data_IF_052439014915
#
_entry.id   IF_052439014915
#
_cell.length_a   1.000
_cell.length_b   1.000
_cell.length_c   1.000
_cell.angle_alpha   90.00
_cell.angle_beta   90.00
_cell.angle_gamma   90.00
#
_symmetry.space_group_name_H-M   'P 1'
#
loop_
_entity.id
_entity.type
_entity.pdbx_description
1 polymer ?
#
# COMPACT_ATOMS: atom_id res chain seq x y z
N UNK A 1 9.86 14.96 -1.68
CA UNK A 1 10.84 13.75 -2.31
C UNK A 1 10.81 13.77 -3.27
N UNK A 2 12.19 12.84 -3.38
CA UNK A 2 12.97 12.54 -4.73
C UNK A 2 12.80 10.95 -4.89
N UNK A 3 12.22 10.81 -6.47
CA UNK A 3 11.81 9.88 -6.52
C UNK A 3 12.15 8.51 -6.20
N UNK A 4 13.92 8.82 -6.27
CA UNK A 4 14.95 7.00 -6.40
C UNK A 4 14.16 7.26 -4.57
N UNK A 5 14.00 8.33 -3.98
CA UNK A 5 13.64 7.80 -2.36
C UNK A 5 12.38 7.05 -2.00
N UNK A 6 11.28 7.54 -3.10
CA UNK A 6 10.13 6.65 -3.14
C UNK A 6 10.02 5.52 -3.69
N UNK A 7 10.97 4.98 -4.61
CA UNK A 7 11.32 3.84 -5.21
C UNK A 7 11.89 3.00 -4.25
N UNK A 8 13.30 3.48 -3.55
CA UNK A 8 13.62 2.07 -2.18
C UNK A 8 12.50 2.15 -0.93
N UNK A 9 11.84 2.97 -1.05
CA UNK A 9 10.87 2.75 0.07
C UNK A 9 9.42 2.43 -0.67
N UNK A 10 9.36 1.95 -1.45
CA UNK A 10 8.30 0.97 -1.97
C UNK A 10 8.91 -0.31 -2.37
N UNK A 11 10.17 -0.67 -2.35
CA UNK A 11 10.75 -1.80 -2.56
C UNK A 11 10.87 -2.48 -0.84
N UNK A 12 11.33 -1.47 -0.08
CA UNK A 12 11.04 -1.65 1.22
C UNK A 12 9.95 -2.67 1.96
N UNK A 13 8.82 -1.57 1.56
CA UNK A 13 7.54 -1.67 2.26
C UNK A 13 7.32 -3.44 1.34
N UNK A 14 7.70 -3.65 0.27
CA UNK A 14 7.07 -5.13 -1.23
C UNK A 14 8.16 -5.61 -0.12
N UNK A 15 9.42 -5.51 0.29
CA UNK A 15 10.43 -6.76 0.92
C UNK A 15 10.02 -7.08 1.69
N UNK A 16 9.47 -6.27 3.23
CA UNK A 16 9.09 -7.00 4.69
C UNK A 16 8.44 -8.19 4.28
N UNK A 17 7.30 -8.28 3.75
CA UNK A 17 6.65 -9.46 3.71
C UNK A 17 6.59 -10.72 3.04
N UNK A 18 8.02 -10.53 2.03
CA UNK A 18 8.23 -11.48 1.54
C UNK A 18 9.41 -12.26 2.36
N UNK A 19 10.35 -11.45 3.27
CA UNK A 19 10.94 -11.64 4.19
C UNK A 19 10.91 -12.82 5.33
N UNK A 20 9.48 -12.06 5.84
CA UNK A 20 8.70 -13.06 6.99
C UNK A 20 8.35 -14.33 6.70
N UNK A 21 7.73 -13.98 4.83
CA UNK A 21 7.52 -15.34 4.51
C UNK A 21 8.60 -16.59 4.28
N UNK A 22 9.37 -16.12 3.81
CA UNK A 22 10.48 -16.79 3.45
C UNK A 22 11.17 -17.46 4.88
N UNK A 23 11.42 -16.76 5.83
CA UNK A 23 11.94 -17.01 7.03
C UNK A 23 10.61 -17.90 7.61
N UNK A 24 9.57 -17.80 7.32
CA UNK A 24 8.84 -18.63 8.78
C UNK A 24 8.05 -19.76 7.49
N UNK A 25 7.76 -20.01 6.15
CA UNK A 25 7.30 -21.06 5.16
C UNK A 25 8.15 -21.75 5.28
N UNK A 26 9.71 -21.64 4.55
CA UNK A 26 10.16 -22.35 3.95
C UNK A 26 11.05 -23.31 4.75
N UNK A 27 11.77 -24.53 4.37
CA UNK A 27 12.91 -24.73 5.34
C UNK A 27 14.40 -24.24 5.05
N UNK A 28 15.15 -24.00 6.38
CA UNK A 28 16.21 -23.43 6.68
C UNK A 28 17.23 -23.38 5.26
N UNK A 29 17.54 -24.03 4.87
CA UNK A 29 18.32 -23.82 3.28
C UNK A 29 18.16 -23.22 2.06
N UNK A 30 16.66 -23.24 2.50
CA UNK A 30 16.24 -22.52 1.30
C UNK A 30 15.64 -21.51 1.59
N UNK A 31 15.33 -20.90 2.98
CA UNK A 31 15.47 -19.46 3.46
C UNK A 31 15.75 -18.95 3.51
N UNK A 32 17.37 -19.44 3.81
CA UNK A 32 18.37 -18.72 3.69
C UNK A 32 18.74 -17.86 1.94
N UNK A 33 18.99 -18.56 1.39
CA UNK A 33 18.80 -18.48 -0.24
C UNK A 33 18.07 -17.48 -0.43
N UNK A 34 16.85 -18.00 0.03
CA UNK A 34 15.67 -16.74 -0.54
C UNK A 34 15.85 -15.28 0.32
N UNK A 35 16.24 -15.18 1.53
CA UNK A 35 16.46 -14.22 1.83
C UNK A 35 17.53 -13.42 1.64
N UNK A 36 19.06 -14.12 1.05
CA UNK A 36 20.05 -13.60 0.68
C UNK A 36 20.08 -13.12 -0.59
N UNK A 37 18.81 -13.90 -1.37
CA UNK A 37 18.75 -13.36 -2.43
C UNK A 37 17.96 -12.59 -2.64
N UNK A 38 16.73 -12.05 -2.05
CA UNK A 38 16.36 -10.57 -1.59
C UNK A 38 16.81 -9.58 -1.41
N UNK A 39 17.50 -9.43 -0.28
CA UNK A 39 18.66 -8.91 -0.14
C UNK A 39 19.67 -8.19 -1.12
N UNK A 40 19.96 -9.23 -1.39
CA UNK A 40 20.93 -8.90 -2.50
C UNK A 40 20.11 -8.06 -3.73
N UNK A 41 19.13 -8.66 -3.79
CA UNK A 41 18.34 -7.69 -5.00
C UNK A 41 18.29 -6.41 -4.93
N UNK A 42 17.75 -6.54 -3.70
CA UNK A 42 17.17 -5.09 -3.10
C UNK A 42 18.73 -4.03 -2.96
N UNK A 43 20.00 -4.53 -2.39
CA UNK A 43 21.13 -4.07 -2.09
C UNK A 43 21.18 -3.57 -3.77
N UNK A 44 21.38 -4.03 -4.51
CA UNK A 44 21.65 -3.70 -5.81
C UNK A 44 20.98 -2.79 -6.99
N UNK A 45 19.37 -3.04 -6.13
CA UNK A 45 18.53 -2.03 -6.98
C UNK A 45 18.86 -0.94 -6.05
N UNK A 46 19.37 -0.79 -4.42
CA UNK A 46 19.53 0.24 -3.83
C UNK A 46 20.68 1.26 -4.25
N UNK A 47 21.93 0.46 -4.69
CA UNK A 47 23.07 0.92 -5.58
C UNK A 47 22.93 1.60 -6.80
N UNK A 48 21.72 1.19 -7.63
CA UNK A 48 21.80 1.59 -8.43
C UNK A 48 20.77 3.06 -8.64
N UNK A 49 21.66 4.15 -8.90
CA UNK A 49 21.27 5.46 -8.99
C UNK A 49 20.22 5.44 -10.73
N UNK A 50 19.22 5.23 -10.70
CA UNK A 50 18.73 5.77 -11.84
C UNK A 50 18.44 7.63 -11.05
N UNK A 51 18.54 8.82 -11.47
CA UNK A 51 18.37 9.82 -11.26
C UNK A 51 17.13 10.18 -11.96
N UNK A 52 15.54 9.76 -12.01
CA UNK A 52 14.34 9.97 -12.14
C UNK A 52 14.70 11.44 -11.70
N UNK A 53 14.10 12.27 -12.57
CA UNK A 53 14.30 13.66 -12.18
C UNK A 53 13.05 14.40 -12.28
N UNK A 54 11.95 13.52 -11.38
CA UNK A 54 10.95 14.20 -10.98
C UNK A 54 11.11 14.18 -9.24
N UNK A 55 10.17 15.71 -8.41
CA UNK A 55 10.07 15.51 -7.29
C UNK A 55 8.95 16.04 -7.00
N UNK A 56 8.58 14.78 -6.14
CA UNK A 56 6.99 15.10 -5.67
C UNK A 56 7.50 16.55 -4.16
N UNK A 57 6.75 18.03 -4.85
CA UNK A 57 6.61 18.78 -4.04
C UNK A 57 5.65 18.50 -2.06
N UNK A 58 6.53 18.35 -1.20
CA UNK A 58 6.05 18.58 0.28
C UNK A 58 4.52 19.09 0.37
N UNK A 59 4.10 19.72 -0.46
CA UNK A 59 3.18 19.75 -0.22
C UNK A 59 1.42 18.81 -0.59
N UNK A 60 2.23 18.94 -1.46
CA UNK A 60 1.18 16.70 -2.59
C UNK A 60 1.78 15.76 -1.01
N UNK A 61 2.54 15.43 -0.98
CA UNK A 61 3.23 14.82 0.03
C UNK A 61 2.09 14.62 1.49
N UNK A 62 2.05 15.68 2.19
CA UNK A 62 1.03 15.76 3.10
C UNK A 62 -0.47 15.85 2.75
N UNK A 63 -1.23 16.24 1.66
CA UNK A 63 -2.45 15.93 1.12
C UNK A 63 -2.14 14.69 0.91
N UNK A 64 -1.51 13.44 -0.01
CA UNK A 64 -1.75 12.19 -0.44
C UNK A 64 -1.52 11.45 1.07
N UNK A 65 -0.67 11.73 2.03
CA UNK A 65 -0.86 11.13 3.33
C UNK A 65 -1.93 11.33 4.20
N UNK A 66 -2.60 12.62 4.14
CA UNK A 66 -3.98 12.70 5.14
C UNK A 66 -5.11 11.98 4.30
N UNK A 67 -4.95 12.15 3.02
CA UNK A 67 -5.79 11.54 2.19
C UNK A 67 -5.71 10.20 2.42
N UNK A 68 -4.91 9.08 2.56
CA UNK A 68 -4.20 7.47 2.54
C UNK A 68 -5.07 7.33 3.71
N UNK A 69 -4.74 8.02 5.03
CA UNK A 69 -4.93 7.77 5.95
C UNK A 69 -6.38 8.11 6.16
N UNK A 70 -7.03 8.89 5.74
CA UNK A 70 -8.64 8.94 5.43
C UNK A 70 -9.31 7.86 5.12
N UNK A 71 -9.01 7.52 4.19
CA UNK A 71 -9.51 6.23 3.09
C UNK A 71 -9.53 5.16 3.82
N UNK A 72 -7.95 4.94 4.70
CA UNK A 72 -7.88 3.76 5.53
C UNK A 72 -8.90 3.84 6.69
N UNK A 73 -9.25 5.09 7.39
CA UNK A 73 -10.03 4.99 8.87
C UNK A 73 -11.49 4.23 7.84
N UNK A 74 -12.38 4.93 6.61
CA UNK A 74 -13.63 5.14 6.78
C UNK A 74 -13.62 3.44 5.69
N UNK A 75 -12.60 2.85 5.20
CA UNK A 75 -12.48 1.60 4.95
C UNK A 75 -13.10 0.43 5.98
N UNK A 76 -12.78 0.82 7.16
CA UNK A 76 -12.72 -0.26 8.24
C UNK A 76 -11.86 -1.05 8.20
N UNK A 77 -10.70 -0.52 7.88
CA UNK A 77 -8.97 -1.31 8.31
C UNK A 77 -8.46 -1.60 9.58
N UNK A 78 -8.47 -2.11 10.40
CA UNK A 78 -7.92 -2.20 11.93
C UNK A 78 -9.13 -1.98 12.58
N UNK A 79 -10.72 -1.87 12.53
CA UNK A 79 -11.84 -2.04 13.45
C UNK A 79 -12.38 -0.62 13.73
N UNK A 80 -12.07 0.29 13.07
CA UNK A 80 -12.14 1.79 14.10
C UNK A 80 -13.68 2.17 13.35
N UNK A 81 -14.16 1.48 12.57
CA UNK A 81 -15.80 2.21 11.60
C UNK A 81 -16.17 0.91 11.21
N UNK A 82 -17.12 1.20 10.76
CA UNK A 82 -18.36 0.32 10.52
C UNK A 82 -17.55 -0.71 9.18
N UNK A 83 -17.61 -2.10 8.95
CA UNK A 83 -16.57 -3.38 8.27
C UNK A 83 -17.64 -3.87 7.90
N UNK A 84 -17.41 -3.98 5.99
CA UNK A 84 -18.23 -4.89 5.25
C UNK A 84 -17.87 -6.38 5.26
N UNK A 85 -19.15 -7.04 4.88
CA UNK A 85 -18.93 -8.46 5.54
C UNK A 85 -18.14 -9.31 5.03
N UNK A 86 -16.81 -8.90 4.12
CA UNK A 86 -15.46 -9.65 3.45
C UNK A 86 -14.57 -9.11 4.47
N UNK A 87 -15.02 -8.22 5.08
CA UNK A 87 -13.80 -7.69 6.89
C UNK A 87 -14.19 -9.18 7.54
N UNK A 88 -14.82 -9.89 7.48
CA UNK A 88 -14.87 -11.32 8.45
C UNK A 88 -13.71 -12.33 7.77
N UNK A 89 -13.77 -11.87 6.50
CA UNK A 89 -12.40 -13.13 6.10
C UNK A 89 -11.04 -12.53 6.85
N UNK A 90 -10.83 -11.31 5.79
CA UNK A 90 -9.58 -10.44 6.48
C UNK A 90 -9.32 -10.09 7.66
N UNK A 91 -10.29 -9.75 8.78
CA UNK A 91 -9.93 -9.83 9.98
C UNK A 91 -9.29 -11.72 10.53
N UNK A 92 -10.09 -12.79 9.83
CA UNK A 92 -9.87 -14.19 10.43
C UNK A 92 -8.45 -14.31 10.11
N UNK A 93 -8.08 -13.99 8.92
CA UNK A 93 -6.71 -14.22 8.42
C UNK A 93 -5.85 -13.69 9.25
N UNK A 94 -5.31 -12.31 9.20
CA UNK A 94 -5.05 -11.62 10.36
C UNK A 94 -4.95 -12.33 12.01
N UNK A 95 -5.90 -12.86 12.53
CA UNK A 95 -5.96 -13.27 14.04
C UNK A 95 -5.74 -14.71 13.84
N UNK A 96 -5.96 -15.01 12.57
CA UNK A 96 -5.07 -16.53 12.65
C UNK A 96 -3.31 -16.57 12.93
N UNK A 97 -2.82 -15.52 12.36
CA UNK A 97 -1.84 -15.26 11.50
C UNK A 97 -0.70 -14.68 13.09
N UNK A 98 -2.20 -13.78 13.81
CA UNK A 98 -1.31 -13.71 15.10
C UNK A 98 -1.37 -14.63 16.22
N UNK A 99 -2.40 -15.47 16.28
CA UNK A 99 -2.58 -16.36 17.38
C UNK A 99 -1.95 -17.77 17.06
N UNK A 100 -1.89 -18.01 15.89
CA UNK A 100 -0.88 -19.57 15.66
C UNK A 100 1.08 -19.31 15.22
N UNK A 101 1.25 -20.17 15.34
CA UNK A 101 2.79 -20.53 15.19
C UNK A 101 2.63 -20.59 13.97
N UNK A 102 4.02 -19.59 13.08
CA UNK A 102 4.53 -19.63 11.73
C UNK A 102 5.49 -20.25 11.03
N UNK A 103 5.07 -21.95 10.29
CA UNK A 103 4.10 -21.53 9.56
C UNK A 103 2.70 -21.93 9.80
N UNK A 104 1.63 -21.15 9.45
CA UNK A 104 0.37 -21.57 10.28
C UNK A 104 -0.21 -22.93 8.82
N UNK A 105 -0.55 -23.61 9.46
CA UNK A 105 -1.20 -24.72 9.04
C UNK A 105 -2.92 -24.89 9.31
N UNK A 106 -3.49 -25.31 8.68
CA UNK A 106 -5.08 -25.32 8.81
C UNK A 106 -4.87 -26.79 8.66
N UNK A 107 -5.37 -27.41 10.35
CA UNK A 107 -5.16 -29.26 10.14
C UNK A 107 -6.30 -29.71 9.60
N UNK A 108 -7.65 -29.15 9.73
CA UNK A 108 -8.71 -29.87 8.45
C UNK A 108 -8.87 -30.34 7.29
N UNK A 109 -7.50 -29.54 6.90
CA UNK A 109 -7.07 -30.00 5.06
C UNK A 109 -5.94 -30.34 4.91
N UNK A 110 -4.61 -30.44 6.02
CA UNK A 110 -3.59 -30.55 5.74
C UNK A 110 -2.49 -29.21 5.32
N UNK A 111 -3.60 -28.38 4.76
CA UNK A 111 -2.42 -27.26 3.68
C UNK A 111 -1.98 -26.03 4.80
N UNK A 112 -0.93 -25.83 4.66
CA UNK A 112 -0.50 -24.24 4.85
C UNK A 112 -1.10 -22.96 4.32
N UNK A 113 -0.67 -22.05 4.93
CA UNK A 113 -1.67 -20.61 4.89
C UNK A 113 -0.58 -20.11 4.07
N UNK A 114 -0.66 -20.11 2.62
CA UNK A 114 0.42 -19.52 1.66
C UNK A 114 -0.65 -18.49 0.47
N UNK A 115 -2.02 -18.36 1.02
CA UNK A 115 -2.66 -17.85 -0.14
C UNK A 115 -3.04 -16.25 0.42
N UNK A 116 -3.15 -15.30 -0.21
CA UNK A 116 -3.62 -14.11 0.39
C UNK A 116 -3.30 -13.46 1.67
N UNK A 117 -1.96 -13.86 2.36
CA UNK A 117 -1.59 -13.77 3.92
C UNK A 117 -0.54 -12.84 4.00
N UNK A 118 -0.04 -12.22 2.70
CA UNK A 118 1.02 -11.47 2.46
C UNK A 118 1.20 -10.28 3.14
N UNK A 119 -0.19 -9.66 2.63
CA UNK A 119 -0.50 -8.33 3.40
C UNK A 119 -0.30 -8.43 5.20
N UNK A 120 -0.97 -9.15 5.42
CA UNK A 120 -1.27 -9.82 6.78
C UNK A 120 0.01 -9.88 7.85
N UNK A 121 1.26 -9.78 7.28
CA UNK A 121 2.18 -10.82 7.83
C UNK A 121 2.73 -9.52 8.89
N UNK A 122 2.91 -8.43 8.18
CA UNK A 122 4.27 -7.63 9.03
C UNK A 122 2.93 -6.98 10.20
N UNK A 123 1.64 -6.74 9.75
CA UNK A 123 1.24 -6.11 11.28
C UNK A 123 0.76 -7.01 11.90
N UNK A 124 0.78 -8.64 11.57
CA UNK A 124 0.55 -9.84 12.63
C UNK A 124 2.00 -9.77 13.50
N UNK A 125 3.23 -9.87 12.78
CA UNK A 125 4.65 -10.21 13.34
C UNK A 125 4.73 -8.62 14.15
N UNK A 126 4.41 -7.87 14.19
CA UNK A 126 4.18 -6.53 15.30
C UNK A 126 2.99 -7.02 16.44
N UNK A 127 2.11 -7.58 16.08
CA UNK A 127 0.78 -7.19 17.20
C UNK A 127 1.16 -9.04 17.84
N UNK A 128 1.68 -9.41 17.46
CA UNK A 128 2.62 -10.89 18.22
C UNK A 128 3.89 -10.31 19.11
N UNK A 129 4.36 -9.34 18.74
CA UNK A 129 5.36 -8.85 19.51
C UNK A 129 5.27 -8.09 20.43
N UNK A 130 3.89 -7.49 20.58
CA UNK A 130 3.13 -6.75 21.60
C UNK A 130 2.72 -7.64 22.41
N UNK A 131 1.63 -8.73 22.00
CA UNK A 131 0.93 -9.71 22.69
C UNK A 131 -0.10 -9.26 22.78
N UNK A 132 -0.65 -8.77 22.03
CA UNK A 132 -2.36 -8.23 21.45
C UNK A 132 -2.40 -7.75 20.12
N UNK A 133 -3.73 -8.64 19.46
CA UNK A 133 -4.25 -7.72 18.41
C UNK A 133 -4.32 -6.69 18.06
N UNK A 134 -2.85 -6.03 17.20
CA UNK A 134 -3.07 -4.47 17.19
C UNK A 134 -3.79 -4.01 16.14
N UNK A 135 -4.99 -3.45 15.60
CA UNK A 135 -5.64 -2.62 14.86
C UNK A 135 -4.87 -1.42 14.43
N UNK A 136 -3.97 -0.75 15.14
CA UNK A 136 -3.41 0.18 14.46
C UNK A 136 -2.02 0.10 13.52
N UNK A 137 -1.86 -1.42 13.93
CA UNK A 137 -0.69 -1.80 13.00
C UNK A 137 -1.24 -1.93 12.06
N UNK A 138 -2.75 -2.96 11.45
CA UNK A 138 -2.92 -2.92 9.99
C UNK A 138 -3.56 -1.84 9.76
N UNK A 139 -4.07 -0.52 10.12
CA UNK A 139 -4.37 0.50 9.72
C UNK A 139 -3.09 1.39 9.30
N UNK A 140 -2.12 1.50 10.18
CA UNK A 140 -1.00 1.89 9.56
C UNK A 140 -0.01 1.68 8.37
N UNK A 141 0.00 0.41 8.20
CA UNK A 141 0.63 -1.00 7.09
C UNK A 141 -0.46 -0.40 6.23
N UNK A 142 -1.31 0.05 5.97
CA UNK A 142 -2.32 -0.34 5.30
C UNK A 142 -2.21 1.29 4.73
N UNK A 143 -2.07 2.07 5.49
CA UNK A 143 -2.03 3.64 4.91
C UNK A 143 -0.95 3.69 4.47
N UNK A 144 0.30 3.02 4.78
CA UNK A 144 1.84 3.21 4.18
C UNK A 144 1.26 2.78 2.76
N UNK A 145 1.00 1.45 2.39
CA UNK A 145 0.75 0.91 0.96
C UNK A 145 -0.05 2.08 0.22
N UNK A 146 -0.92 2.27 0.62
CA UNK A 146 -1.64 3.07 -0.39
C UNK A 146 -1.23 4.83 -0.49
N UNK A 147 -0.40 5.19 0.50
CA UNK A 147 0.35 6.64 0.67
C UNK A 147 1.19 6.36 -0.84
N UNK A 148 2.16 5.22 -0.77
CA UNK A 148 3.22 4.94 -1.44
C UNK A 148 2.74 5.03 -3.23
N UNK A 149 1.42 3.67 -3.52
CA UNK A 149 1.13 3.77 -4.53
C UNK A 149 0.14 4.96 -4.81
N UNK A 150 -0.22 6.02 -4.46
CA UNK A 150 -0.71 7.23 -4.46
C UNK A 150 0.20 8.13 -5.41
N UNK A 151 1.47 8.22 -4.74
CA UNK A 151 2.41 8.87 -4.60
C UNK A 151 3.11 8.61 -6.06
N UNK A 152 3.06 7.48 -6.56
CA UNK A 152 2.92 6.70 -8.21
C UNK A 152 2.32 7.09 -8.88
N UNK A 153 0.80 6.82 -9.06
CA UNK A 153 0.20 7.06 -9.31
C UNK A 153 0.12 9.10 -9.86
N UNK A 154 0.49 9.64 -8.95
CA UNK A 154 0.38 10.99 -9.00
C UNK A 154 1.52 11.25 -9.92
N UNK A 155 2.72 10.93 -10.06
CA UNK A 155 3.95 10.79 -10.77
C UNK A 155 3.29 10.58 -12.37
N UNK A 156 2.87 9.45 -12.33
CA UNK A 156 2.71 9.01 -13.63
C UNK A 156 1.46 9.71 -14.54
N UNK A 157 0.77 10.02 -13.77
CA UNK A 157 -0.27 11.31 -14.22
C UNK A 157 0.06 12.78 -14.40
N UNK A 158 1.06 13.08 -13.69
CA UNK A 158 2.41 14.83 -14.47
C UNK A 158 1.02 15.28 -14.03
N UNK A 159 0.22 15.14 -12.78
CA UNK A 159 -0.29 16.77 -12.34
C UNK A 159 -1.40 16.80 -12.81
N UNK A 160 -2.34 16.27 -14.42
CA UNK A 160 -3.39 16.42 -14.67
C UNK A 160 -4.53 16.26 -13.91
N UNK A 161 -4.51 14.92 -12.92
CA UNK A 161 -5.30 14.58 -11.81
C UNK A 161 -4.89 15.89 -11.16
N UNK A 162 -5.86 17.29 -10.88
CA UNK A 162 -6.15 17.97 -10.13
C UNK A 162 -6.29 16.57 -8.74
N UNK A 163 -5.76 16.78 -7.66
CA UNK A 163 -6.10 15.83 -6.47
C UNK A 163 -7.78 15.30 -6.15
N UNK A 164 -8.66 16.74 -6.70
CA UNK A 164 -10.06 16.51 -7.31
C UNK A 164 -10.55 15.84 -8.19
N UNK A 165 -9.66 15.10 -8.92
CA UNK A 165 -10.14 14.24 -9.94
C UNK A 165 -9.89 13.13 -10.11
N UNK A 166 -9.45 12.50 -8.78
CA UNK A 166 -9.00 11.25 -8.07
C UNK A 166 -10.91 10.75 -7.00
N UNK A 167 -11.13 12.21 -6.27
CA UNK A 167 -12.21 12.05 -5.52
C UNK A 167 -13.39 13.43 -6.58
N UNK A 168 -13.95 13.02 -6.52
CA UNK A 168 -15.17 14.07 -7.19
C UNK A 168 -15.78 14.92 -5.84
N UNK A 169 -14.54 15.69 -5.50
CA UNK A 169 -15.26 16.50 -4.82
C UNK A 169 -15.83 17.68 -5.44
N UNK A 170 -16.97 18.07 -5.42
CA UNK A 170 -17.62 19.13 -6.56
C UNK A 170 -16.72 19.99 -6.60
N UNK A 171 -16.00 20.73 -7.50
CA UNK A 171 -15.71 21.84 -8.06
C UNK A 171 -16.46 22.47 -9.14
N UNK A 172 -17.45 23.07 -8.25
CA UNK A 172 -17.96 23.92 -9.36
C UNK A 172 -17.09 25.30 -9.80
N UNK A 173 -16.49 24.83 -10.88
CA UNK A 173 -15.60 25.56 -11.66
C UNK A 173 -16.73 26.36 -13.15
N UNK A 174 -17.42 27.27 -12.42
CA UNK A 174 -18.51 28.53 -13.35
C UNK A 174 -17.06 28.99 -14.09
N UNK A 175 -16.54 28.67 -15.34
CA UNK A 175 -16.04 29.51 -16.07
C UNK A 175 -16.11 28.95 -17.91
N UNK A 176 -16.29 29.90 -18.93
CA UNK A 176 -15.63 29.53 -19.91
C UNK A 176 -16.51 28.20 -20.78
N UNK A 177 -17.50 28.31 -21.20
CA UNK A 177 -18.07 28.95 -22.38
C UNK A 177 -18.63 30.03 -22.87
N UNK A 178 -17.79 30.73 -23.06
CA UNK A 178 -18.16 32.11 -24.17
C UNK A 178 -17.27 32.36 -24.75
N UNK A 179 -18.00 32.34 -26.32
CA UNK A 179 -16.78 32.31 -27.59
C UNK A 179 -17.20 31.13 -28.52
N UNK A 180 -17.74 31.12 -29.25
CA UNK A 180 -17.79 30.28 -30.65
C UNK A 180 -19.10 30.24 -31.33
N UNK A 181 -20.31 31.75 -31.50
CA UNK A 181 -20.67 32.26 -32.53
C UNK A 181 -20.15 32.14 -33.83
N UNK A 182 -20.49 31.64 -34.78
CA UNK A 182 -19.79 31.80 -35.91
C UNK A 182 -20.95 33.12 -36.35
N UNK A 183 -20.27 33.82 -36.67
CA UNK A 183 -21.49 34.96 -37.65
C UNK A 183 -22.10 34.21 -38.95
N UNK A 184 -23.12 34.07 -39.33
CA UNK A 184 -23.49 33.50 -40.27
C UNK A 184 -23.72 34.59 -41.61
N UNK A 185 -23.59 34.70 -42.18
CA UNK A 185 -23.37 35.43 -43.83
C UNK A 185 -24.20 35.07 -44.17
N UNK A 186 -25.77 36.33 -44.24
CA UNK A 186 -26.51 36.11 -45.16
C UNK A 186 -26.42 36.99 -46.68
N UNK A 187 -26.71 36.13 -47.80
CA UNK A 187 -27.71 36.86 -48.51
C UNK A 187 -29.14 36.15 -48.19
#
# INVERSE_FOLDING_TARGET
MKTTVLRNLSLGYLLLPNLIFSISWFRMPISVCLVAGLAFMYFISYQRERTLKTDLPTRHMVEIAFISLAIIAFSGVGGFCFQAFDFWAHNSKYYTLYNQSWPVMFKENGRYACHYFGFFLVPALISKGLGEPSGIALYLWASVGLFIGTCWIFIFTQKKLSLTGLFPVARGDRACYKSAVPKGDRP
#
